data_IF_622508836884
#
_entry.id   IF_622508836884
#
_cell.length_a   1.000
_cell.length_b   1.000
_cell.length_c   1.000
_cell.angle_alpha   90.00
_cell.angle_beta   90.00
_cell.angle_gamma   90.00
#
_symmetry.space_group_name_H-M   'P 1'
#
loop_
_entity.id
_entity.type
_entity.pdbx_description
1 polymer ?
#
# COMPACT_ATOMS: atom_id res chain seq x y z
N UNK A 1 22.53 14.71 -7.42
CA UNK A 1 21.16 13.84 -8.60
C UNK A 1 19.88 14.39 -7.88
N UNK A 2 19.13 15.59 -8.82
CA UNK A 2 17.56 15.39 -8.78
C UNK A 2 17.13 13.84 -8.81
N UNK A 3 16.85 13.06 -8.24
CA UNK A 3 15.69 12.09 -8.41
C UNK A 3 14.50 12.22 -9.01
N UNK A 4 14.63 12.18 -10.49
CA UNK A 4 13.37 12.33 -11.25
C UNK A 4 12.19 11.58 -10.73
N UNK A 5 11.33 12.23 -9.85
CA UNK A 5 9.76 11.25 -9.47
C UNK A 5 9.26 10.44 -11.03
N UNK A 6 9.28 9.20 -10.67
CA UNK A 6 8.79 8.77 -11.58
C UNK A 6 7.38 9.67 -11.79
N UNK A 7 7.18 9.33 -13.32
CA UNK A 7 5.68 9.81 -13.85
C UNK A 7 4.51 9.27 -13.71
N UNK A 8 4.75 8.17 -13.01
CA UNK A 8 3.72 7.42 -12.13
C UNK A 8 3.58 7.67 -10.67
N UNK A 9 4.15 8.90 -9.91
CA UNK A 9 4.11 8.85 -8.33
C UNK A 9 3.57 10.42 -8.41
N UNK A 10 2.75 10.42 -8.93
CA UNK A 10 2.05 11.87 -8.63
C UNK A 10 0.59 11.83 -7.70
N UNK A 11 -0.10 12.72 -6.87
CA UNK A 11 -1.10 12.44 -6.29
C UNK A 11 -1.93 12.35 -7.04
N UNK A 12 -2.30 12.64 -8.52
CA UNK A 12 -3.28 12.26 -9.42
C UNK A 12 -2.96 10.43 -9.67
N UNK A 13 -2.18 9.86 -9.46
CA UNK A 13 -2.04 8.66 -10.20
C UNK A 13 -2.42 8.14 -8.91
N UNK A 14 -2.20 7.85 -7.86
CA UNK A 14 -2.42 7.50 -6.60
C UNK A 14 -3.83 7.67 -6.92
N UNK A 15 -4.30 8.89 -6.78
CA UNK A 15 -6.17 8.58 -6.86
C UNK A 15 -6.73 7.88 -7.59
N UNK A 16 -6.44 7.98 -8.42
CA UNK A 16 -6.94 7.55 -9.94
C UNK A 16 -6.62 6.01 -9.60
N UNK A 17 -5.56 5.54 -9.56
CA UNK A 17 -5.84 3.76 -9.08
C UNK A 17 -6.26 3.57 -7.55
N UNK A 18 -6.45 4.01 -6.85
CA UNK A 18 -7.50 3.94 -5.40
C UNK A 18 -8.93 4.11 -5.99
N UNK A 19 -8.99 4.98 -6.89
CA UNK A 19 -10.62 4.73 -7.65
C UNK A 19 -10.75 3.71 -8.41
N UNK A 20 -9.80 3.00 -9.20
CA UNK A 20 -9.98 1.48 -9.44
C UNK A 20 -9.70 0.82 -8.48
N UNK A 21 -9.37 0.54 -7.55
CA UNK A 21 -9.35 -0.52 -6.60
C UNK A 21 -10.70 -0.37 -5.20
N UNK A 22 -11.25 1.08 -5.35
CA UNK A 22 -12.13 1.25 -4.45
C UNK A 22 -13.23 0.55 -5.81
N UNK A 23 -13.32 0.19 -6.72
CA UNK A 23 -14.13 -0.38 -7.74
C UNK A 23 -14.43 -1.81 -7.03
N UNK A 24 -12.94 -2.13 -7.59
CA UNK A 24 -12.81 -3.61 -8.01
C UNK A 24 -12.63 -4.15 -6.36
N UNK A 25 -12.40 -3.64 -5.10
CA UNK A 25 -12.80 -4.38 -4.04
C UNK A 25 -14.30 -3.85 -3.29
N UNK A 26 -15.15 -3.09 -3.66
CA UNK A 26 -16.25 -2.54 -3.13
C UNK A 26 -17.24 -4.23 -3.36
N UNK A 27 -17.23 -4.74 -4.87
CA UNK A 27 -17.96 -5.70 -5.03
C UNK A 27 -17.62 -7.20 -4.07
N UNK A 28 -16.25 -7.15 -4.06
CA UNK A 28 -15.84 -8.41 -2.76
C UNK A 28 -16.36 -7.88 -1.62
N UNK A 29 -15.53 -6.83 -0.81
CA UNK A 29 -15.67 -6.73 0.12
C UNK A 29 -17.22 -6.68 1.11
N UNK A 30 -18.32 -6.44 -0.08
CA UNK A 30 -19.58 -6.59 0.25
C UNK A 30 -20.63 -7.77 0.17
N UNK A 31 -19.74 -8.52 -0.49
CA UNK A 31 -20.21 -10.31 -0.49
C UNK A 31 -20.47 -10.89 1.07
N UNK A 32 -20.79 -12.13 0.51
CA UNK A 32 -21.27 -13.30 1.60
C UNK A 32 -19.10 -13.82 2.04
N UNK A 33 -18.48 -13.66 0.94
CA UNK A 33 -16.82 -13.84 1.40
C UNK A 33 -16.27 -12.80 1.61
N UNK A 34 -16.90 -11.31 1.83
CA UNK A 34 -15.80 -10.22 2.23
C UNK A 34 -15.38 -9.74 3.57
N UNK A 35 -15.76 -10.82 4.51
CA UNK A 35 -14.56 -10.95 5.75
C UNK A 35 -13.84 -11.56 5.44
N UNK A 36 -13.66 -12.90 4.69
CA UNK A 36 -12.55 -13.55 4.61
C UNK A 36 -11.64 -12.28 3.53
N UNK A 37 -12.05 -12.12 2.46
CA UNK A 37 -11.51 -11.35 1.36
C UNK A 37 -10.29 -10.06 2.37
N UNK A 38 -11.03 -9.34 3.17
CA UNK A 38 -10.53 -8.36 4.22
C UNK A 38 -9.23 -8.98 5.19
N UNK A 39 -9.36 -10.28 5.32
CA UNK A 39 -8.26 -10.85 5.92
C UNK A 39 -7.45 -11.55 5.48
N UNK A 40 -7.79 -11.88 4.13
CA UNK A 40 -6.23 -12.36 3.18
C UNK A 40 -5.91 -11.24 2.56
N UNK A 41 -6.33 -10.22 2.23
CA UNK A 41 -6.22 -8.97 1.59
C UNK A 41 -5.10 -8.21 3.07
N UNK A 42 -5.46 -7.79 4.31
CA UNK A 42 -4.13 -7.19 5.12
C UNK A 42 -3.10 -8.48 5.57
N UNK A 43 -2.88 -9.38 5.34
CA UNK A 43 -2.10 -10.87 5.55
C UNK A 43 -1.12 -10.12 4.36
N UNK A 44 -1.72 -10.35 3.22
CA UNK A 44 -0.49 -9.77 1.73
C UNK A 44 -0.26 -8.76 1.85
N UNK A 45 -0.73 -7.44 2.15
CA UNK A 45 -0.46 -6.34 1.45
C UNK A 45 0.53 -5.78 2.81
N UNK A 46 0.43 -6.00 4.24
CA UNK A 46 1.35 -6.15 5.14
C UNK A 46 2.72 -6.50 5.23
N UNK A 47 2.57 -8.22 4.59
CA UNK A 47 4.10 -8.70 3.60
C UNK A 47 4.23 -8.07 2.45
N UNK A 48 4.03 -7.51 1.46
CA UNK A 48 4.09 -7.01 0.62
C UNK A 48 4.73 -5.14 0.87
N UNK A 49 4.40 -4.42 1.96
CA UNK A 49 4.43 -3.31 2.48
C UNK A 49 6.27 -3.70 2.82
N UNK A 50 6.09 -4.47 3.72
CA UNK A 50 7.44 -4.62 4.57
C UNK A 50 9.04 -5.30 3.45
N UNK A 51 8.56 -6.33 2.22
CA UNK A 51 9.16 -6.37 1.12
C UNK A 51 9.49 -5.32 0.44
N UNK A 52 8.91 -4.04 0.21
CA UNK A 52 8.90 -2.81 -0.72
C UNK A 52 10.31 -2.09 0.46
N UNK A 53 9.67 -1.52 1.68
CA UNK A 53 10.40 -1.13 2.44
C UNK A 53 11.63 -1.41 2.52
N UNK A 54 12.12 -2.84 2.47
CA UNK A 54 13.49 -3.23 2.82
C UNK A 54 14.44 -3.51 1.21
N UNK A 55 13.70 -3.87 0.28
CA UNK A 55 14.06 -3.26 -0.67
C UNK A 55 14.59 -1.54 -1.22
N UNK A 56 14.01 -1.10 -0.92
CA UNK A 56 14.15 0.55 -0.35
C UNK A 56 15.53 0.51 0.40
N UNK A 57 15.76 0.17 1.42
CA UNK A 57 17.12 0.19 2.53
C UNK A 57 17.69 -0.19 1.73
N UNK A 58 17.85 -1.30 0.83
CA UNK A 58 18.98 -1.64 -0.07
C UNK A 58 19.45 -0.98 -1.37
N UNK A 59 18.57 -0.12 -1.72
CA UNK A 59 18.78 0.98 -3.11
C UNK A 59 19.52 2.25 -2.78
N UNK A 60 18.76 2.67 -1.77
CA UNK A 60 19.23 3.68 -1.08
C UNK A 60 20.13 4.05 0.03
N UNK A 61 20.88 2.85 0.92
CA UNK A 61 21.42 2.48 1.35
C UNK A 61 21.31 3.70 2.62
N UNK A 62 21.91 3.72 3.73
CA UNK A 62 21.84 4.09 5.33
C UNK A 62 21.97 5.77 5.08
N UNK A 63 22.12 6.39 3.89
CA UNK A 63 22.46 7.54 3.92
C UNK A 63 20.88 8.47 4.31
N UNK A 64 20.82 9.53 5.26
CA UNK A 64 19.70 9.73 5.82
C UNK A 64 18.89 10.88 4.86
N UNK A 65 19.68 10.93 4.11
CA UNK A 65 18.86 12.10 3.13
C UNK A 65 18.52 11.51 1.65
N UNK A 66 18.19 10.42 1.45
CA UNK A 66 18.07 9.45 0.44
C UNK A 66 16.42 8.83 0.71
N UNK A 67 16.53 8.81 1.80
CA UNK A 67 15.40 7.27 2.72
C UNK A 67 14.07 8.47 3.45
N UNK A 68 14.32 9.31 3.44
CA UNK A 68 13.39 10.25 4.04
C UNK A 68 12.14 10.66 3.74
N UNK A 69 12.20 10.62 2.47
CA UNK A 69 10.69 11.01 1.55
C UNK A 69 10.20 8.85 1.90
N UNK A 70 10.53 8.33 1.42
CA UNK A 70 10.48 6.86 1.51
C UNK A 70 9.79 6.41 2.69
N UNK A 71 10.86 7.09 3.93
CA UNK A 71 10.50 6.67 5.62
C UNK A 71 9.63 7.13 5.99
N UNK A 72 8.90 8.59 5.36
CA UNK A 72 7.45 8.84 6.28
C UNK A 72 6.55 8.35 5.12
N UNK A 73 6.54 7.37 3.69
CA UNK A 73 5.57 6.68 2.90
C UNK A 73 5.22 5.56 3.66
N UNK A 74 6.05 4.83 4.13
CA UNK A 74 6.29 3.57 4.92
C UNK A 74 4.98 4.23 6.84
N UNK A 75 5.63 5.14 6.94
CA UNK A 75 4.77 5.41 8.65
C UNK A 75 3.03 5.75 7.80
N UNK A 76 3.07 6.23 6.60
CA UNK A 76 1.77 6.36 6.49
C UNK A 76 0.84 4.84 5.82
N UNK A 77 1.74 4.22 5.52
CA UNK A 77 1.75 2.71 5.10
C UNK A 77 0.91 1.83 6.26
N UNK A 78 2.03 2.19 7.35
CA UNK A 78 2.01 1.32 8.76
C UNK A 78 0.76 1.97 9.30
N UNK A 79 0.37 3.39 9.28
CA UNK A 79 -1.19 3.75 10.17
C UNK A 79 -1.94 3.01 9.18
N UNK A 80 -2.33 2.94 7.85
CA UNK A 80 -3.16 2.48 7.17
C UNK A 80 -3.63 0.96 7.66
N UNK A 81 -1.99 0.10 7.30
CA UNK A 81 -2.74 -1.07 7.99
C UNK A 81 -3.08 -0.89 9.33
N UNK A 82 -2.55 -0.23 10.41
CA UNK A 82 -3.18 -0.49 11.39
C UNK A 82 -4.64 -0.30 11.34
N UNK A 83 -5.52 0.26 10.84
CA UNK A 83 -6.86 0.59 10.74
C UNK A 83 -7.18 -1.04 10.22
N UNK A 84 -6.66 -0.89 8.48
CA UNK A 84 -7.12 -2.17 8.51
C UNK A 84 -7.17 -3.74 9.03
N UNK A 85 -6.02 -3.45 10.29
CA UNK A 85 -5.87 -4.43 11.66
C UNK A 85 -7.04 -4.65 12.13
N UNK A 86 -7.70 -3.09 12.75
CA UNK A 86 -8.90 -3.00 13.62
C UNK A 86 -10.07 -3.49 12.87
N UNK A 87 -10.20 -3.63 11.37
CA UNK A 87 -11.19 -4.07 11.09
C UNK A 87 -11.32 -5.75 10.50
N UNK A 88 -10.19 -6.04 10.44
CA UNK A 88 -9.63 -7.68 10.77
C UNK A 88 -10.13 -7.83 12.20
N UNK A 89 -9.57 -6.95 13.00
CA UNK A 89 -10.07 -7.77 14.69
C UNK A 89 -11.47 -7.38 14.77
N UNK A 90 -12.65 -6.44 14.61
CA UNK A 90 -13.59 -6.63 14.58
C UNK A 90 -14.42 -7.94 13.69
N UNK A 91 -14.23 -8.26 12.50
CA UNK A 91 -14.65 -9.80 11.82
C UNK A 91 -14.30 -10.50 12.87
N UNK A 92 -12.80 -10.89 12.86
CA UNK A 92 -12.59 -12.00 14.12
C UNK A 92 -13.08 -12.16 15.50
N UNK A 93 -13.80 -10.96 16.09
CA UNK A 93 -14.54 -10.86 17.09
C UNK A 93 -16.26 -11.16 16.26
N UNK A 94 -16.74 -11.18 15.70
CA UNK A 94 -17.42 -11.61 15.60
C UNK A 94 -18.40 -9.99 14.91
N UNK A 95 -17.87 -8.93 15.71
CA UNK A 95 -18.41 -7.64 15.44
C UNK A 95 -18.70 -6.77 13.87
N UNK A 96 -20.02 -6.10 13.75
CA UNK A 96 -19.88 -5.61 12.43
C UNK A 96 -18.84 -4.55 11.97
N UNK A 97 -17.24 -4.90 11.23
CA UNK A 97 -17.08 -4.02 10.81
C UNK A 97 -17.56 -3.07 9.61
N UNK A 98 -16.55 -1.76 9.23
CA UNK A 98 -17.08 -1.00 8.21
C UNK A 98 -16.61 -1.22 7.27
N UNK A 99 -17.72 -1.49 6.27
CA UNK A 99 -16.77 -1.80 5.35
C UNK A 99 -16.22 -0.46 4.10
N UNK A 100 -17.05 0.36 4.13
CA UNK A 100 -16.45 1.73 3.53
C UNK A 100 -14.71 1.96 4.10
N UNK A 101 -14.56 2.17 5.24
CA UNK A 101 -13.29 2.06 6.18
C UNK A 101 -12.10 0.97 5.55
N UNK A 102 -12.67 -0.05 5.13
CA UNK A 102 -11.78 -1.41 4.81
C UNK A 102 -11.68 -1.12 3.35
N UNK A 103 -12.82 -0.66 2.63
CA UNK A 103 -12.66 -0.49 0.76
C UNK A 103 -11.53 0.98 0.75
N UNK A 104 -12.23 1.99 1.27
CA UNK A 104 -11.05 2.80 1.33
C UNK A 104 -9.83 2.61 1.60
N UNK A 105 -9.22 1.89 3.12
CA UNK A 105 -8.18 1.83 3.35
C UNK A 105 -7.44 0.48 2.56
N UNK A 106 -8.35 -0.29 2.18
CA UNK A 106 -7.31 -1.20 1.02
C UNK A 106 -7.04 -0.86 -0.53
N UNK A 107 -7.72 0.06 -0.68
CA UNK A 107 -7.23 0.82 -2.16
C UNK A 107 -6.87 1.80 -1.89
N UNK A 108 -6.42 2.77 -1.01
CA UNK A 108 -5.09 3.47 -0.50
C UNK A 108 -4.13 2.66 -0.52
N UNK A 109 -3.65 1.52 0.04
CA UNK A 109 -2.49 0.84 0.69
C UNK A 109 -2.21 0.08 -0.93
N UNK A 110 -3.71 -0.44 -1.77
CA UNK A 110 -3.15 -1.39 -3.28
C UNK A 110 -2.03 -0.38 -4.24
N UNK A 111 -2.67 1.11 -4.09
CA UNK A 111 -2.49 1.89 -5.20
C UNK A 111 -1.55 2.47 -4.75
N UNK A 112 -0.78 2.98 -3.67
CA UNK A 112 0.38 3.44 -3.53
C UNK A 112 1.56 2.57 -3.11
N UNK A 113 1.28 1.15 -3.18
CA UNK A 113 2.54 0.05 -2.83
C UNK A 113 2.36 -0.47 -4.05
N UNK A 114 1.91 -0.88 -4.98
CA UNK A 114 1.46 -1.12 -6.49
C UNK A 114 2.38 0.36 -7.09
N UNK A 115 2.16 1.58 -6.98
CA UNK A 115 3.05 2.84 -7.82
C UNK A 115 4.55 2.52 -6.98
N UNK A 116 4.74 2.63 -6.14
CA UNK A 116 5.99 1.71 -5.72
C UNK A 116 6.94 1.19 -5.97
N UNK A 117 6.16 -0.40 -5.82
CA UNK A 117 7.18 -1.41 -6.63
C UNK A 117 7.11 -0.96 -7.97
N UNK A 118 6.55 0.22 -8.56
CA UNK A 118 7.38 0.37 -10.36
C UNK A 118 8.09 1.47 -9.97
N UNK A 119 8.05 2.26 -9.05
CA UNK A 119 9.17 3.02 -8.63
C UNK A 119 10.91 2.19 -8.42
N UNK A 120 10.79 1.39 -7.82
CA UNK A 120 11.59 0.49 -7.40
C UNK A 120 12.55 -0.31 -8.84
N UNK A 121 11.26 -0.82 -9.22
CA UNK A 121 11.95 -1.59 -10.52
C UNK A 121 12.40 -0.30 -11.32
N UNK A 122 11.78 0.72 -11.84
CA UNK A 122 12.68 2.03 -12.46
C UNK A 122 14.41 1.92 -12.00
N UNK A 123 13.97 2.36 -10.95
CA UNK A 123 15.39 2.68 -10.01
C UNK A 123 16.54 1.48 -10.18
N UNK A 124 15.79 0.19 -10.03
CA UNK A 124 16.63 -0.96 -10.26
C UNK A 124 17.48 -0.91 -11.59
N UNK A 125 16.70 -1.04 -12.77
CA UNK A 125 16.84 -1.29 -14.48
C UNK A 125 18.01 0.21 -14.27
N UNK A 126 18.00 2.05 -13.75
CA UNK A 126 18.57 2.79 -13.79
C UNK A 126 19.93 3.00 -13.53
N UNK A 127 20.22 1.62 -12.36
CA UNK A 127 21.72 1.52 -11.59
C UNK A 127 22.30 0.42 -12.10
N UNK A 128 21.73 -0.28 -13.35
CA UNK A 128 22.51 -1.77 -14.09
C UNK A 128 22.74 -0.97 -15.50
N UNK A 129 22.48 0.37 -15.67
CA UNK A 129 22.73 0.90 -17.03
C UNK A 129 24.26 1.84 -16.83
#
# INVERSE_FOLDING_TARGET
MQYERSPLDTPESTALSAITFVNVFSDKVTSTEGADFVREFQEQISKRVSRCYKEALLLFGSEDGGMRPFTLRYELWLARLKILAECVKEIDEGRPFNPVTAISTMAYLEGEVSGFVQTLVFLKQSSEA
#
